data_IF_620920831263
#
_entry.id   IF_620920831263
#
_cell.length_a   1.000
_cell.length_b   1.000
_cell.length_c   1.000
_cell.angle_alpha   90.00
_cell.angle_beta   90.00
_cell.angle_gamma   90.00
#
_symmetry.space_group_name_H-M   'P 1'
#
loop_
_entity.id
_entity.type
_entity.pdbx_description
1 polymer ?
#
# COMPACT_ATOMS: atom_id res chain seq x y z
N UNK A 1 -19.24 -12.11 -20.07
CA UNK A 1 -17.97 -11.69 -19.58
C UNK A 1 -18.13 -10.70 -18.27
N UNK A 2 -18.50 -10.72 -17.23
CA UNK A 2 -18.77 -9.73 -16.14
C UNK A 2 -17.32 -9.43 -16.01
N UNK A 3 -17.10 -8.21 -16.50
CA UNK A 3 -15.85 -7.54 -15.85
C UNK A 3 -15.98 -7.25 -14.32
N UNK A 4 -15.36 -7.84 -13.64
CA UNK A 4 -15.20 -7.25 -12.24
C UNK A 4 -15.36 -5.56 -11.85
N UNK A 5 -15.47 -5.28 -11.19
CA UNK A 5 -14.95 -3.68 -11.04
C UNK A 5 -13.38 -3.66 -10.96
N UNK A 6 -12.81 -2.41 -11.70
CA UNK A 6 -11.62 -2.36 -11.64
C UNK A 6 -11.47 -1.35 -9.79
N UNK A 7 -10.67 -2.51 -9.16
CA UNK A 7 -10.48 -2.66 -7.24
C UNK A 7 -9.55 -1.04 -7.50
N UNK A 8 -10.64 0.05 -7.41
CA UNK A 8 -9.86 1.63 -7.52
C UNK A 8 -9.55 1.65 -5.48
N UNK A 9 -7.78 2.11 -5.05
CA UNK A 9 -7.49 2.69 -3.84
C UNK A 9 -6.38 3.62 -4.07
N UNK A 10 -6.60 4.29 -2.89
CA UNK A 10 -5.79 4.92 -2.89
C UNK A 10 -4.74 5.34 -1.44
N UNK A 11 -3.48 5.45 -1.63
CA UNK A 11 -2.33 4.86 -0.60
C UNK A 11 -1.97 6.68 -0.10
N UNK A 12 -2.15 6.83 1.29
CA UNK A 12 -1.56 7.83 1.78
C UNK A 12 -0.48 7.21 2.86
N UNK A 13 0.29 7.55 3.18
CA UNK A 13 1.74 7.14 3.84
C UNK A 13 2.34 8.61 4.40
N UNK A 14 2.94 7.92 5.55
CA UNK A 14 3.99 9.48 6.51
C UNK A 14 4.55 8.79 7.72
N UNK A 15 5.86 8.94 7.22
CA UNK A 15 6.63 8.67 7.88
C UNK A 15 7.43 9.69 8.63
N UNK A 16 7.20 10.76 10.00
CA UNK A 16 8.02 11.67 10.49
C UNK A 16 9.16 11.78 10.69
N UNK A 17 9.59 10.28 11.07
CA UNK A 17 11.55 10.05 11.45
C UNK A 17 11.88 9.90 9.69
N UNK A 18 11.82 10.32 8.64
CA UNK A 18 12.21 10.60 7.57
C UNK A 18 11.57 12.11 7.04
N UNK A 19 10.49 12.72 7.35
CA UNK A 19 10.13 13.91 7.34
C UNK A 19 9.18 13.58 5.57
N UNK A 20 8.45 12.77 5.93
CA UNK A 20 8.16 11.45 4.37
C UNK A 20 6.20 11.78 4.31
N UNK A 21 6.03 12.32 3.18
CA UNK A 21 4.51 12.14 2.81
C UNK A 21 4.54 11.28 1.67
N UNK A 22 3.66 10.64 1.52
CA UNK A 22 3.70 9.69 0.06
C UNK A 22 2.16 10.25 -0.12
N UNK A 23 1.23 9.81 -1.19
CA UNK A 23 0.19 10.21 -1.91
C UNK A 23 0.19 9.67 -2.95
N UNK A 24 -0.79 8.47 -3.06
CA UNK A 24 -1.24 8.06 -4.60
C UNK A 24 -1.76 9.24 -5.33
N UNK A 25 -0.91 9.28 -6.73
CA UNK A 25 -0.84 10.65 -7.80
C UNK A 25 -2.40 10.88 -8.36
N UNK A 26 -2.63 8.88 -8.95
CA UNK A 26 -3.60 9.07 -9.42
C UNK A 26 -4.32 7.59 -9.25
N UNK A 27 -4.74 7.56 -7.82
CA UNK A 27 -4.85 6.09 -6.98
C UNK A 27 -3.57 5.14 -7.28
N UNK A 28 -4.04 3.60 -7.10
CA UNK A 28 -3.21 2.30 -7.54
C UNK A 28 -2.90 1.78 -8.76
N UNK A 29 -2.57 1.30 -9.40
CA UNK A 29 -2.78 1.02 -10.97
C UNK A 29 -2.96 -0.77 -10.79
N UNK A 30 -2.43 -1.31 -10.13
CA UNK A 30 -2.67 -2.66 -9.35
C UNK A 30 -2.56 -2.93 -8.36
N UNK A 31 -3.60 -4.31 -7.96
CA UNK A 31 -3.92 -4.71 -6.46
C UNK A 31 -3.83 -6.08 -6.82
N UNK A 32 -3.01 -6.91 -6.00
CA UNK A 32 -2.89 -8.43 -5.83
C UNK A 32 -3.00 -8.70 -4.55
N UNK A 33 -3.19 -9.83 -4.49
CA UNK A 33 -3.63 -10.48 -3.11
C UNK A 33 -2.96 -12.18 -3.11
N UNK A 34 -2.04 -12.41 -1.93
CA UNK A 34 -1.84 -13.61 -1.68
C UNK A 34 -2.16 -13.92 -0.34
N UNK A 35 -3.41 -15.15 -0.20
CA UNK A 35 -3.45 -15.14 1.17
C UNK A 35 -4.11 -13.86 1.55
N UNK A 36 -3.60 -14.06 3.29
CA UNK A 36 -3.79 -12.99 4.13
C UNK A 36 -3.25 -11.71 3.84
N UNK A 37 -2.17 -11.53 2.45
CA UNK A 37 -1.83 -10.20 2.02
C UNK A 37 -1.90 -9.91 0.96
N UNK A 38 -2.49 -8.23 1.05
CA UNK A 38 -2.38 -7.68 -0.23
C UNK A 38 -1.11 -6.72 -0.66
N UNK A 39 -1.26 -6.20 -2.35
CA UNK A 39 0.36 -5.48 -2.75
C UNK A 39 -0.67 -4.65 -3.42
N UNK A 40 -0.24 -3.32 -3.36
CA UNK A 40 -1.02 -2.10 -4.17
C UNK A 40 0.64 -1.70 -5.23
N UNK A 41 0.56 -1.77 -5.86
CA UNK A 41 1.75 -0.60 -6.90
C UNK A 41 0.98 0.51 -7.37
N UNK A 42 1.34 1.51 -7.92
CA UNK A 42 1.32 3.17 -8.85
C UNK A 42 1.88 4.09 -8.43
N UNK A 43 1.67 5.46 -9.02
CA UNK A 43 2.55 6.33 -8.96
C UNK A 43 2.22 7.43 -7.97
N UNK A 44 2.73 7.89 -7.33
CA UNK A 44 3.24 8.69 -5.91
C UNK A 44 3.93 9.94 -6.03
N UNK A 45 2.99 10.89 -5.16
CA UNK A 45 3.90 12.42 -5.40
C UNK A 45 4.14 11.94 -3.24
N UNK A 46 5.68 12.34 -3.38
CA UNK A 46 6.68 12.19 -2.27
C UNK A 46 6.70 13.50 -2.05
N UNK A 47 6.69 14.15 -0.97
CA UNK A 47 6.60 15.74 -0.10
C UNK A 47 6.00 16.82 -1.44
N UNK A 48 4.91 16.17 -2.23
CA UNK A 48 4.19 17.23 -3.01
C UNK A 48 4.78 17.02 -4.67
N UNK A 49 5.72 16.77 -4.90
CA UNK A 49 6.56 16.26 -6.01
C UNK A 49 6.11 14.73 -6.46
N UNK A 50 5.71 14.89 -7.79
CA UNK A 50 5.42 14.07 -8.83
C UNK A 50 7.09 13.19 -9.62
N UNK A 51 6.82 12.21 -9.97
CA UNK A 51 7.75 11.36 -10.49
C UNK A 51 7.85 10.26 -10.08
N UNK A 52 7.23 9.65 -8.38
CA UNK A 52 7.77 8.74 -7.79
C UNK A 52 6.71 7.60 -7.76
N UNK A 53 7.50 5.91 -7.97
CA UNK A 53 6.46 5.19 -7.64
C UNK A 53 6.52 4.11 -6.57
N UNK A 54 5.51 3.93 -6.19
CA UNK A 54 5.27 3.19 -4.88
C UNK A 54 4.88 1.50 -5.03
N UNK A 55 5.45 0.76 -4.00
CA UNK A 55 4.87 -0.73 -4.13
C UNK A 55 4.52 -0.70 -2.34
N UNK A 56 3.29 -0.83 -1.94
CA UNK A 56 3.07 -1.16 -0.73
C UNK A 56 2.21 -2.07 -0.70
N UNK A 57 2.64 -2.92 0.35
CA UNK A 57 2.50 -4.68 1.07
C UNK A 57 1.42 -4.27 2.37
N UNK A 58 0.47 -5.00 2.85
CA UNK A 58 0.09 -4.95 3.95
C UNK A 58 -0.58 -6.83 4.22
N UNK A 59 -0.40 -7.31 5.38
CA UNK A 59 -0.94 -8.99 6.04
C UNK A 59 -2.02 -8.62 7.43
N UNK A 60 -2.50 -9.30 6.69
CA UNK A 60 -3.51 -9.13 7.94
C UNK A 60 -3.12 -10.22 8.98
N UNK A 61 -3.25 -9.95 10.54
CA UNK A 61 -2.76 -11.39 10.96
C UNK A 61 -3.85 -11.26 12.11
N UNK A 62 -4.85 -11.06 12.13
CA UNK A 62 -6.05 -11.23 12.99
C UNK A 62 -6.38 -12.60 13.26
N UNK A 63 -6.25 -13.33 12.40
CA UNK A 63 -6.37 -15.13 12.88
C UNK A 63 -5.63 -15.82 13.12
N UNK A 64 -4.55 -14.82 13.93
CA UNK A 64 -3.44 -15.25 14.81
C UNK A 64 -3.45 -15.21 15.55
N UNK A 65 -4.29 -13.93 15.76
CA UNK A 65 -4.19 -12.92 17.03
C UNK A 65 -3.75 -11.82 17.26
N UNK A 66 -2.70 -11.53 15.94
CA UNK A 66 -2.10 -10.29 15.78
C UNK A 66 -3.00 -9.12 15.22
N UNK A 67 -2.20 -7.68 15.02
CA UNK A 67 -2.51 -6.87 14.12
C UNK A 67 -2.30 -7.47 12.52
N UNK A 68 -0.97 -7.11 12.19
CA UNK A 68 -0.64 -7.29 10.88
C UNK A 68 0.50 -6.46 10.89
N UNK A 69 0.90 -6.49 9.80
CA UNK A 69 2.52 -6.09 9.26
C UNK A 69 2.05 -5.35 7.62
N UNK A 70 3.11 -4.18 7.52
CA UNK A 70 3.15 -3.46 6.49
C UNK A 70 4.80 -3.54 5.31
N UNK A 71 4.52 -3.07 4.45
CA UNK A 71 5.99 -2.78 3.91
C UNK A 71 5.61 -1.69 2.68
N UNK A 72 6.64 -0.81 2.41
CA UNK A 72 6.45 0.26 1.37
C UNK A 72 7.82 0.31 1.02
N UNK A 73 7.94 0.05 -0.24
CA UNK A 73 8.86 0.87 -1.27
C UNK A 73 8.72 2.05 -2.03
N UNK A 74 9.80 3.16 -2.09
CA UNK A 74 9.74 3.86 -3.15
C UNK A 74 10.84 4.09 -4.07
N UNK A 75 10.45 4.66 -5.47
CA UNK A 75 11.65 4.60 -6.52
C UNK A 75 11.24 6.34 -7.05
N UNK A 76 12.19 6.90 -7.61
CA UNK A 76 12.01 7.93 -7.71
C UNK A 76 13.16 8.48 -8.63
N UNK A 77 12.50 10.31 -9.31
CA UNK A 77 14.00 10.59 -10.24
C UNK A 77 15.43 10.65 -9.51
N UNK A 78 16.10 10.93 -9.97
CA UNK A 78 17.83 10.87 -9.64
C UNK A 78 18.13 10.03 -8.86
N UNK A 79 17.82 8.28 -8.85
CA UNK A 79 18.30 7.18 -8.23
C UNK A 79 17.54 7.12 -6.94
N UNK A 80 16.53 7.96 -6.37
CA UNK A 80 15.78 7.98 -5.10
C UNK A 80 14.84 6.66 -4.83
N UNK A 81 15.68 6.21 -3.59
CA UNK A 81 15.22 5.17 -3.11
C UNK A 81 14.60 5.83 -1.80
N UNK A 82 13.92 4.75 -1.03
CA UNK A 82 12.93 4.35 0.41
C UNK A 82 12.42 3.42 0.23
N UNK A 83 12.64 2.71 1.65
CA UNK A 83 11.83 1.49 2.23
C UNK A 83 12.07 1.38 3.24
N UNK A 84 10.75 0.82 3.71
CA UNK A 84 10.17 0.53 5.27
C UNK A 84 9.31 -0.48 5.09
N UNK A 85 9.59 -0.93 6.22
CA UNK A 85 8.99 -2.43 6.73
C UNK A 85 8.66 -2.27 8.62
N UNK A 86 7.44 -3.10 8.72
CA UNK A 86 7.31 -2.83 10.15
C UNK A 86 6.03 -4.16 10.34
N UNK A 87 5.61 -4.55 11.61
CA UNK A 87 4.41 -4.85 12.66
C UNK A 87 3.50 -3.55 12.62
N UNK A 88 2.30 -3.94 12.95
CA UNK A 88 1.56 -2.82 13.12
C UNK A 88 1.69 -3.00 14.86
N UNK A 89 1.47 -1.99 15.54
CA UNK A 89 0.94 -2.14 17.49
C UNK A 89 0.11 -1.46 17.23
N UNK A 90 -0.42 -0.88 16.87
CA UNK A 90 -2.18 -0.26 16.54
C UNK A 90 -2.62 -0.21 15.45
N UNK A 91 -4.08 -0.06 15.57
CA UNK A 91 -5.01 -0.04 13.76
C UNK A 91 -5.47 -1.63 13.69
N UNK A 92 -5.56 -1.72 12.31
CA UNK A 92 -5.88 -2.92 11.83
C UNK A 92 -5.70 -3.27 10.56
N UNK A 93 -5.21 -4.03 9.99
CA UNK A 93 -5.73 -4.23 8.24
C UNK A 93 -7.18 -5.17 8.14
N UNK A 94 -7.52 -5.06 7.79
CA UNK A 94 -8.98 -5.73 6.65
C UNK A 94 -8.84 -6.03 5.57
N UNK A 95 -9.28 -7.05 4.99
CA UNK A 95 -9.42 -7.35 3.91
C UNK A 95 -11.15 -8.17 3.75
N UNK A 96 -11.81 -7.09 2.98
CA UNK A 96 -12.86 -7.18 2.05
C UNK A 96 -12.70 -8.01 1.30
N UNK A 97 -13.37 -9.57 1.36
CA UNK A 97 -13.52 -10.01 0.27
C UNK A 97 -14.82 -9.92 -0.66
N UNK A 98 -15.15 -9.44 -1.40
CA UNK A 98 -16.47 -9.68 -2.03
C UNK A 98 -16.58 -11.12 -2.37
N UNK A 99 -17.14 -11.61 -1.64
CA UNK A 99 -17.76 -13.16 -1.85
C UNK A 99 -18.84 -13.30 -3.01
N UNK A 100 -18.39 -13.07 -4.04
CA UNK A 100 -19.37 -13.30 -5.22
C UNK A 100 -20.32 -13.91 -5.24
N UNK A 101 -21.77 -13.67 -5.13
CA UNK A 101 -22.76 -14.67 -5.01
C UNK A 101 -23.19 -15.37 -6.17
#
# INVERSE_FOLDING_TARGET
DKQQPEENGTLIYHDPGQSLDVTSSNGVRSISYSGNCVSFIGDAKVNGQLGYQFIFGACDFSATGGIGSFSISLTGPAGYSYQKNGTLTTGFVKFHQMVQP
#
